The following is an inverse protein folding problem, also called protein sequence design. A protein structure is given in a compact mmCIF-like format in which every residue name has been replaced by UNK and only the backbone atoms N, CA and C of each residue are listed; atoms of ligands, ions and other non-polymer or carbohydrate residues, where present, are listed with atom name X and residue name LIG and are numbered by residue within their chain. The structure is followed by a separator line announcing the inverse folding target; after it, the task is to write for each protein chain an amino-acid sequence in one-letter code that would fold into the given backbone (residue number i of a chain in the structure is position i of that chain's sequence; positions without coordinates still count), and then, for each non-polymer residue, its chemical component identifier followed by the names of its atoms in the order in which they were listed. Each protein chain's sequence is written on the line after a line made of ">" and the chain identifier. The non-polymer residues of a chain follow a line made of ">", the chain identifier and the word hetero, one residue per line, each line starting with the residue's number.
data_IF_705060197229
#
_entry.id   IF_705060197229
#
_cell.length_a   1.000
_cell.length_b   1.000
_cell.length_c   1.000
_cell.angle_alpha   90.00
_cell.angle_beta   90.00
_cell.angle_gamma   90.00
#
_symmetry.space_group_name_H-M   'P 1'
#
loop_
_entity.id
_entity.type
_entity.pdbx_description
1 polymer ?
#
# COMPACT_ATOMS: atom_id res chain seq x y z
N UNK A 1 -4.88 -2.12 8.55
CA UNK A 1 -5.88 -2.34 7.39
C UNK A 1 -7.32 -3.88 7.48
N UNK A 2 -6.33 -4.99 7.74
CA UNK A 2 -7.33 -5.85 8.07
C UNK A 2 -8.19 -5.84 9.43
N UNK A 3 -7.83 -5.49 10.53
CA UNK A 3 -8.60 -4.32 11.42
C UNK A 3 -9.49 -4.03 10.92
N UNK A 4 -9.54 -3.01 9.93
CA UNK A 4 -10.45 -1.83 10.07
C UNK A 4 -11.80 -2.46 9.10
N UNK A 5 -11.22 -3.23 8.12
CA UNK A 5 -11.83 -3.99 7.47
C UNK A 5 -11.46 -5.42 6.97
N UNK A 6 -11.67 -6.31 7.71
CA UNK A 6 -10.92 -7.90 7.53
C UNK A 6 -11.71 -8.42 6.05
N UNK A 7 -12.40 -7.78 5.10
CA UNK A 7 -13.01 -8.58 4.08
C UNK A 7 -12.27 -7.76 3.42
N UNK A 8 -11.64 -6.89 3.13
CA UNK A 8 -10.31 -6.47 1.78
C UNK A 8 -9.33 -7.69 1.36
N UNK A 9 -9.43 -8.12 0.76
CA UNK A 9 -8.45 -8.91 0.03
C UNK A 9 -8.05 -8.38 -0.99
N UNK A 10 -6.82 -8.21 -1.37
CA UNK A 10 -5.89 -7.69 -3.07
C UNK A 10 -6.29 -9.14 -3.84
N UNK A 11 -6.16 -10.30 -3.46
CA UNK A 11 -6.43 -11.60 -4.57
C UNK A 11 -8.24 -11.46 -5.01
N UNK A 12 -9.12 -10.67 -4.03
CA UNK A 12 -10.61 -10.76 -4.93
C UNK A 12 -10.22 -9.18 -6.44
N UNK A 13 -8.81 -8.61 -6.30
CA UNK A 13 -8.82 -7.75 -7.44
C UNK A 13 -7.62 -8.28 -8.29
N UNK A 14 -7.70 -9.72 -8.29
CA UNK A 14 -6.68 -9.71 -9.41
C UNK A 14 -5.14 -9.90 -8.80
N UNK A 15 -4.83 -9.49 -7.47
CA UNK A 15 -3.55 -8.51 -7.28
C UNK A 15 -2.98 -10.11 -6.14
N UNK A 16 -1.43 -10.26 -6.29
CA UNK A 16 -0.80 -11.22 -5.58
C UNK A 16 -0.27 -10.28 -4.57
N UNK A 17 -0.38 -9.41 -4.32
CA UNK A 17 0.41 -8.31 -3.12
C UNK A 17 -0.56 -7.03 -2.90
N UNK A 18 -1.05 -6.68 -1.87
CA UNK A 18 -1.81 -5.45 -1.75
C UNK A 18 -0.80 -4.92 -1.97
N UNK A 19 0.80 -4.29 -2.08
CA UNK A 19 1.65 -3.53 -2.94
C UNK A 19 1.67 -3.06 -4.42
N UNK A 20 0.80 -4.66 -5.08
CA UNK A 20 0.36 -4.43 -6.90
C UNK A 20 -1.01 -3.53 -7.01
N UNK A 21 -1.58 -4.04 -6.05
CA UNK A 21 -2.85 -3.32 -5.99
C UNK A 21 -3.40 -1.90 -5.79
N UNK A 22 -2.38 -1.18 -4.83
CA UNK A 22 -1.96 -0.12 -4.15
C UNK A 22 -1.27 0.37 -5.48
N UNK A 23 -0.54 0.01 -6.01
CA UNK A 23 0.07 0.78 -7.46
C UNK A 23 -0.71 1.09 -8.43
N UNK A 24 -1.90 0.01 -8.86
CA UNK A 24 -2.32 0.09 -9.65
C UNK A 24 -3.61 1.24 -9.29
N UNK A 25 -3.87 1.87 -8.21
CA UNK A 25 -4.63 2.94 -8.18
C UNK A 25 -4.04 4.51 -7.33
N UNK A 26 -2.63 4.79 -8.28
CA UNK A 26 -1.95 5.63 -7.77
C UNK A 26 -3.06 7.12 -7.91
N UNK A 27 -4.79 7.43 -7.81
CA UNK A 27 -5.34 8.74 -8.11
C UNK A 27 -5.63 8.70 -6.43
N UNK A 28 -5.89 7.33 -5.43
CA UNK A 28 -5.96 7.02 -4.80
C UNK A 28 -5.21 6.60 -3.14
N UNK A 29 -3.75 6.12 -4.03
CA UNK A 29 -2.89 6.22 -2.66
C UNK A 29 -1.39 6.82 -3.70
N UNK A 30 -0.67 7.43 -2.76
CA UNK A 30 0.54 7.82 -2.64
C UNK A 30 1.35 6.86 -2.04
N UNK A 31 2.23 6.42 -2.81
CA UNK A 31 3.58 5.74 -2.50
C UNK A 31 4.95 5.99 -2.21
N UNK A 32 5.26 5.79 -1.22
CA UNK A 32 6.96 6.81 -0.56
C UNK A 32 8.09 5.05 -0.40
N UNK A 33 8.48 4.94 -0.84
CA UNK A 33 9.84 4.10 -0.87
C UNK A 33 10.84 5.28 0.08
N UNK A 34 10.61 4.24 1.35
CA UNK A 34 11.73 4.85 2.51
C UNK A 34 12.35 4.03 2.17
N UNK A 35 14.03 4.46 2.01
CA UNK A 35 15.19 3.81 2.32
C UNK A 35 15.24 3.65 3.92
N UNK A 36 14.94 3.11 4.86
CA UNK A 36 15.24 3.00 6.16
C UNK A 36 16.84 2.66 6.47
N UNK A 37 17.07 4.21 7.00
CA UNK A 37 18.56 4.25 6.84
C UNK A 37 19.26 3.42 8.21
N UNK A 38 18.70 2.51 8.98
CA UNK A 38 19.26 1.97 9.83
C UNK A 38 19.53 0.45 9.81
N UNK A 39 19.07 -0.58 8.62
CA UNK A 39 19.27 -2.01 7.99
C UNK A 39 19.74 -2.19 6.97
N UNK A 40 19.27 -1.54 6.26
CA UNK A 40 19.38 -1.56 4.60
C UNK A 40 18.03 -2.20 4.08
N UNK A 41 17.51 -2.14 4.72
CA UNK A 41 15.39 -2.64 4.35
C UNK A 41 15.10 -1.45 3.39
N UNK A 42 14.21 -1.29 2.78
CA UNK A 42 13.27 -0.54 2.02
C UNK A 42 11.79 -0.66 2.51
N UNK A 43 11.24 0.52 2.90
CA UNK A 43 9.91 0.29 3.50
C UNK A 43 9.18 1.36 2.65
N UNK A 44 8.31 0.39 2.14
CA UNK A 44 7.34 1.24 1.74
C UNK A 44 6.12 1.91 2.19
N UNK A 45 6.26 2.92 2.51
CA UNK A 45 4.97 3.84 2.95
C UNK A 45 3.86 4.25 1.92
N UNK A 46 2.69 4.16 2.18
CA UNK A 46 1.22 4.38 1.42
C UNK A 46 0.54 5.37 2.42
N UNK A 47 0.52 6.63 1.34
CA UNK A 47 -0.60 7.50 1.95
C UNK A 47 -2.14 7.38 1.31
N UNK A 48 -2.90 8.32 1.70
CA UNK A 48 -4.25 8.01 1.44
C UNK A 48 -3.56 9.81 0.43
N UNK A 49 -4.32 9.91 -0.68
CA UNK A 49 -3.85 10.91 -1.82
C UNK A 49 -5.24 11.82 -1.59
N UNK A 50 -6.64 11.24 -1.62
CA UNK A 50 -7.50 11.94 -1.32
C UNK A 50 -7.78 12.09 0.62
N UNK A 51 -6.55 12.93 0.67
CA UNK A 51 -6.69 13.65 2.14
C UNK A 51 -7.55 14.73 2.10
N UNK A 52 -9.25 14.12 2.38
CA UNK A 52 -9.95 15.43 3.33
C UNK A 52 -10.14 14.55 4.64
#
# INVERSE_FOLDING_TARGET
>A
ISKLRPEFDPRLYNFKKLSELIKAYPNNFVMEERVTSTTGGKSLYVKNSKGK
#
